data_IF_346432293712
#
_entry.id   IF_346432293712
#
_cell.length_a   1.000
_cell.length_b   1.000
_cell.length_c   1.000
_cell.angle_alpha   90.00
_cell.angle_beta   90.00
_cell.angle_gamma   90.00
#
_symmetry.space_group_name_H-M   'P 1'
#
loop_
_entity.id
_entity.type
_entity.pdbx_description
1 polymer ?
#
# COMPACT_ATOMS: atom_id res chain seq x y z
N UNK A 1 5.16 9.22 -25.36
CA UNK A 1 4.96 10.22 -25.81
C UNK A 1 5.12 10.93 -27.22
N UNK A 2 3.81 11.25 -28.55
CA UNK A 2 4.15 11.63 -29.42
C UNK A 2 5.42 13.05 -29.59
N UNK A 3 5.15 13.68 -28.89
CA UNK A 3 6.33 15.22 -28.95
C UNK A 3 7.34 14.70 -28.71
N UNK A 4 7.94 13.85 -27.59
CA UNK A 4 9.49 13.68 -27.24
C UNK A 4 9.66 12.64 -28.18
N UNK A 5 8.91 11.27 -28.22
CA UNK A 5 9.64 10.11 -29.12
C UNK A 5 9.59 9.36 -27.58
N UNK A 6 9.56 9.86 -26.06
CA UNK A 6 9.95 8.76 -25.21
C UNK A 6 8.84 8.31 -24.79
N UNK A 7 9.17 6.91 -23.87
CA UNK A 7 8.61 5.95 -23.64
C UNK A 7 8.09 6.76 -22.14
N UNK A 8 6.81 6.85 -21.39
CA UNK A 8 6.48 7.34 -20.24
C UNK A 8 5.72 6.76 -19.34
N UNK A 9 5.37 5.47 -19.98
CA UNK A 9 4.99 4.17 -19.07
C UNK A 9 4.71 3.27 -19.80
N UNK A 10 3.84 2.01 -18.76
CA UNK A 10 2.81 1.32 -18.92
C UNK A 10 1.14 1.04 -18.70
N UNK A 11 0.89 1.02 -19.50
CA UNK A 11 -0.93 0.93 -19.04
C UNK A 11 -1.61 0.12 -19.43
N UNK A 12 -2.17 -0.60 -18.35
CA UNK A 12 -3.02 -1.83 -18.52
C UNK A 12 -4.72 -1.56 -19.34
N UNK A 13 -5.15 -0.33 -19.08
CA UNK A 13 -6.12 0.15 -19.58
C UNK A 13 -6.21 1.48 -20.71
N UNK A 14 -6.70 1.41 -22.09
CA UNK A 14 -6.58 2.99 -22.56
C UNK A 14 -7.85 3.90 -22.22
N UNK A 15 -7.95 4.63 -22.09
CA UNK A 15 -8.40 5.64 -21.75
C UNK A 15 -7.99 7.29 -22.46
N UNK A 16 -9.24 7.49 -23.19
CA UNK A 16 -8.94 9.23 -24.06
C UNK A 16 -8.30 10.09 -23.23
N UNK A 17 -8.39 10.15 -22.19
CA UNK A 17 -8.10 11.36 -20.96
C UNK A 17 -7.23 10.68 -19.81
N UNK A 18 -6.05 10.59 -19.74
CA UNK A 18 -5.54 10.47 -18.11
C UNK A 18 -4.56 10.59 -17.24
N UNK A 19 -3.92 10.41 -15.94
CA UNK A 19 -2.84 11.11 -15.62
C UNK A 19 -1.60 10.17 -15.27
N UNK A 20 -0.74 10.03 -16.32
CA UNK A 20 0.29 9.36 -16.01
C UNK A 20 1.65 10.09 -15.82
N UNK A 21 2.62 9.28 -14.60
CA UNK A 21 3.79 9.71 -14.46
C UNK A 21 3.83 11.45 -13.40
N UNK A 22 2.46 12.27 -12.99
CA UNK A 22 2.02 13.25 -12.44
C UNK A 22 1.86 14.32 -13.44
N UNK A 23 1.19 13.82 -15.08
CA UNK A 23 1.19 14.76 -16.43
C UNK A 23 -0.13 13.67 -16.78
N UNK A 24 -0.97 15.16 -17.00
CA UNK A 24 -2.39 14.56 -17.83
C UNK A 24 -1.55 14.59 -19.36
N UNK A 25 -2.63 13.13 -20.01
CA UNK A 25 -2.10 12.82 -21.31
C UNK A 25 -3.40 12.82 -22.16
N UNK A 26 -3.36 12.75 -23.30
CA UNK A 26 -4.54 12.44 -23.88
C UNK A 26 -4.09 11.78 -25.36
N UNK A 27 -5.09 10.62 -25.00
CA UNK A 27 -4.67 9.50 -26.45
C UNK A 27 -4.79 10.35 -27.81
N UNK A 28 -3.88 9.68 -28.55
CA UNK A 28 -3.73 9.97 -29.82
C UNK A 28 -3.87 9.30 -30.91
N UNK A 29 -3.32 7.78 -30.78
CA UNK A 29 -3.29 6.39 -31.49
C UNK A 29 -3.24 5.33 -30.34
N UNK A 30 -4.39 4.37 -30.56
CA UNK A 30 -3.81 2.90 -30.43
C UNK A 30 -3.88 2.44 -30.85
N UNK A 31 -2.36 1.58 -31.48
CA UNK A 31 -1.77 0.34 -32.12
C UNK A 31 -1.61 -0.95 -31.53
N UNK A 32 -2.85 -1.44 -31.56
CA UNK A 32 -3.10 -2.54 -30.80
C UNK A 32 -1.98 -3.69 -31.31
N UNK A 33 -1.76 -4.03 -32.38
CA UNK A 33 -0.75 -5.26 -32.74
C UNK A 33 0.56 -4.87 -32.21
N UNK A 34 1.08 -3.58 -32.10
CA UNK A 34 1.97 -3.37 -31.45
C UNK A 34 2.22 -3.11 -29.86
N UNK A 35 1.01 -3.40 -29.04
CA UNK A 35 1.21 -3.12 -28.33
C UNK A 35 1.31 -1.25 -27.35
N UNK A 36 1.42 -0.43 -28.61
CA UNK A 36 1.61 1.07 -27.99
C UNK A 36 0.21 2.01 -27.88
N UNK A 37 0.33 2.65 -26.64
CA UNK A 37 -0.24 4.07 -27.03
C UNK A 37 0.92 5.01 -27.13
N UNK A 38 -0.06 5.98 -28.19
CA UNK A 38 0.36 7.22 -28.35
C UNK A 38 -0.50 8.08 -27.86
N UNK A 39 0.49 9.05 -26.95
CA UNK A 39 -0.26 10.05 -26.48
C UNK A 39 0.44 11.56 -26.65
N UNK A 40 -0.31 12.32 -26.22
CA UNK A 40 0.27 13.83 -26.04
C UNK A 40 -0.08 14.68 -25.12
N UNK A 41 0.89 15.69 -23.95
CA UNK A 41 0.51 16.31 -23.09
C UNK A 41 -0.68 17.15 -22.77
N UNK A 42 -1.13 17.11 -21.89
CA UNK A 42 -2.37 17.84 -21.91
C UNK A 42 -1.98 19.27 -20.72
N UNK A 43 -2.53 20.60 -21.16
CA UNK A 43 -2.17 21.39 -20.45
C UNK A 43 -2.89 21.84 -19.08
N UNK A 44 -3.99 20.89 -18.88
CA UNK A 44 -5.16 20.90 -18.17
C UNK A 44 -5.67 19.82 -17.73
N UNK A 45 -6.11 19.42 -16.84
CA UNK A 45 -7.08 17.95 -15.93
C UNK A 45 -8.31 18.46 -16.09
N UNK A 46 -8.72 17.86 -16.90
CA UNK A 46 -10.18 17.93 -17.01
C UNK A 46 -11.10 17.19 -16.25
N UNK A 47 -12.10 16.97 -16.56
CA UNK A 47 -13.41 16.55 -15.25
C UNK A 47 -13.42 14.73 -15.57
N UNK A 48 -13.05 14.80 -17.01
CA UNK A 48 -13.03 13.16 -17.22
C UNK A 48 -11.62 12.16 -17.67
N UNK A 49 -10.64 13.72 -16.67
CA UNK A 49 -9.00 12.42 -16.78
C UNK A 49 -9.31 11.83 -15.61
N UNK A 50 -9.16 10.34 -16.25
CA UNK A 50 -8.93 9.05 -15.70
C UNK A 50 -7.19 9.42 -15.10
N UNK A 51 -7.70 9.36 -13.70
CA UNK A 51 -5.64 9.17 -12.74
C UNK A 51 -6.09 7.54 -12.78
N UNK A 52 -4.99 7.28 -13.39
CA UNK A 52 -4.32 5.52 -12.91
C UNK A 52 -3.54 5.61 -11.73
N UNK A 53 -4.66 5.82 -10.46
CA UNK A 53 -4.08 5.23 -9.10
C UNK A 53 -3.65 3.81 -9.87
N UNK A 54 -2.17 3.95 -9.30
CA UNK A 54 -1.78 2.80 -9.70
C UNK A 54 -2.25 1.77 -8.95
N UNK A 55 -3.27 0.87 -8.72
CA UNK A 55 -3.76 -0.57 -7.86
C UNK A 55 -1.94 -1.02 -7.95
N UNK A 56 -1.47 -0.67 -8.84
CA UNK A 56 0.14 -1.43 -7.92
C UNK A 56 0.52 -0.84 -7.12
N UNK A 57 -0.54 -1.45 -5.94
CA UNK A 57 -0.21 -2.21 -4.56
C UNK A 57 1.07 -2.99 -4.20
N UNK A 58 2.23 -2.94 -5.02
CA UNK A 58 3.17 -3.57 -4.70
C UNK A 58 3.65 -2.54 -3.25
N UNK A 59 3.27 -3.88 -2.13
CA UNK A 59 3.51 -2.86 -0.61
C UNK A 59 5.11 -2.75 -0.79
N UNK A 60 4.59 -1.70 0.26
CA UNK A 60 6.05 -0.77 0.44
C UNK A 60 6.39 -1.45 1.03
N UNK A 61 7.71 -2.00 0.78
CA UNK A 61 8.35 -2.66 1.97
C UNK A 61 8.24 -1.72 3.27
N UNK A 62 8.35 -2.29 4.70
CA UNK A 62 8.55 -1.79 5.80
C UNK A 62 9.97 -0.71 6.03
N UNK A 63 10.71 -1.31 5.06
CA UNK A 63 12.11 -0.45 4.67
C UNK A 63 12.02 1.01 4.41
N UNK A 64 10.75 1.46 3.12
CA UNK A 64 10.73 2.39 2.72
C UNK A 64 9.82 3.39 3.95
N UNK A 65 9.28 2.49 4.48
CA UNK A 65 8.39 3.51 5.50
C UNK A 65 9.52 3.69 6.72
N UNK A 66 10.56 2.67 7.38
CA UNK A 66 11.70 3.35 7.75
C UNK A 66 12.39 4.36 7.65
N UNK A 67 12.95 4.97 5.88
CA UNK A 67 13.42 6.02 5.52
C UNK A 67 12.24 6.60 5.75
N UNK A 68 11.55 6.80 5.37
CA UNK A 68 10.03 7.88 5.17
C UNK A 68 9.91 8.65 6.86
N UNK A 69 9.93 7.40 8.00
CA UNK A 69 10.08 8.26 9.10
C UNK A 69 11.26 8.83 9.83
N UNK A 70 12.53 7.84 9.53
CA UNK A 70 13.49 9.03 9.61
C UNK A 70 13.41 10.26 9.00
N UNK A 71 13.45 10.24 7.69
CA UNK A 71 12.98 11.70 7.26
C UNK A 71 12.28 12.84 7.54
N UNK A 72 10.94 12.42 8.30
CA UNK A 72 10.13 13.29 8.44
C UNK A 72 9.78 13.56 10.28
N UNK A 73 10.49 12.76 10.78
CA UNK A 73 10.16 12.89 12.30
C UNK A 73 11.81 12.24 12.78
N UNK A 74 12.78 13.32 12.53
CA UNK A 74 14.42 12.63 12.98
C UNK A 74 14.42 12.44 14.45
N UNK A 75 13.56 13.06 15.07
CA UNK A 75 13.77 13.34 16.77
C UNK A 75 12.77 11.92 17.26
N UNK A 76 12.50 11.17 16.27
CA UNK A 76 11.84 9.76 16.72
C UNK A 76 12.66 8.72 16.76
N UNK A 77 13.07 8.20 18.09
CA UNK A 77 13.87 6.94 18.11
C UNK A 77 13.64 5.97 17.06
N UNK A 78 13.66 4.95 16.47
CA UNK A 78 13.70 3.61 15.40
C UNK A 78 11.99 3.13 15.74
N UNK A 79 11.71 2.75 17.08
CA UNK A 79 10.97 2.39 17.68
C UNK A 79 9.50 2.92 17.94
N UNK A 80 9.39 4.44 17.88
CA UNK A 80 8.67 5.44 18.48
C UNK A 80 7.96 5.12 16.93
N UNK A 81 6.93 5.51 16.99
CA UNK A 81 6.16 6.19 16.32
C UNK A 81 5.43 8.18 16.07
N UNK A 82 5.42 8.06 15.58
CA UNK A 82 4.78 10.28 15.83
C UNK A 82 2.57 9.49 16.10
N UNK A 83 2.06 10.24 16.99
CA UNK A 83 0.86 10.11 16.97
C UNK A 83 0.13 11.54 17.24
N UNK A 84 -1.42 11.47 17.04
CA UNK A 84 -1.88 12.74 17.37
C UNK A 84 -3.23 12.11 17.81
N UNK A 85 -3.84 13.28 18.60
CA UNK A 85 -5.48 12.61 18.85
C UNK A 85 -6.36 13.33 17.90
N UNK A 86 -7.41 12.31 17.48
CA UNK A 86 -8.61 13.60 16.72
C UNK A 86 -10.13 13.35 17.66
N UNK A 87 -10.37 13.96 18.92
CA UNK A 87 -11.39 13.43 19.80
C UNK A 87 -11.10 12.39 20.63
N UNK A 88 -12.00 11.50 20.58
CA UNK A 88 -11.60 10.33 21.43
C UNK A 88 -10.66 8.82 20.19
N UNK A 89 -10.01 9.40 19.30
CA UNK A 89 -9.24 8.00 18.51
C UNK A 89 -7.86 8.97 18.62
N UNK A 90 -7.21 7.84 18.52
CA UNK A 90 -5.80 8.10 19.12
C UNK A 90 -5.41 7.87 17.29
N UNK A 91 -4.42 8.76 16.70
CA UNK A 91 -4.16 8.43 15.36
C UNK A 91 -2.36 8.14 15.36
N UNK A 92 -2.29 7.00 14.73
CA UNK A 92 -0.63 6.67 14.90
C UNK A 92 -0.43 6.72 13.69
N UNK A 93 1.32 7.49 12.82
CA UNK A 93 1.37 7.34 11.72
C UNK A 93 1.72 6.29 11.46
N UNK A 94 2.29 5.23 10.89
CA UNK A 94 3.02 3.92 10.29
C UNK A 94 3.49 4.39 9.05
N UNK A 95 2.88 4.46 7.92
CA UNK A 95 3.66 4.74 6.42
C UNK A 95 3.65 3.57 5.70
N UNK A 96 3.13 2.69 6.37
CA UNK A 96 3.78 1.10 5.91
C UNK A 96 2.86 0.77 4.34
N UNK A 97 1.69 1.84 3.85
CA UNK A 97 0.90 1.55 2.93
C UNK A 97 -0.01 0.83 2.72
N UNK A 98 -1.12 0.70 2.36
CA UNK A 98 -2.20 -0.07 2.13
C UNK A 98 -2.30 -1.89 2.84
N UNK A 99 -1.26 -2.45 2.10
CA UNK A 99 -1.22 -3.87 2.00
C UNK A 99 -0.85 -4.13 3.65
N UNK A 100 0.38 -3.77 4.02
CA UNK A 100 0.90 -4.04 5.64
C UNK A 100 -0.24 -2.83 6.33
N UNK A 101 -1.04 -2.26 6.32
CA UNK A 101 -1.89 -1.28 7.41
C UNK A 101 -3.20 -2.28 7.30
N UNK A 102 -3.52 -2.92 6.05
CA UNK A 102 -4.72 -4.04 6.30
C UNK A 102 -4.26 -5.02 7.26
N UNK A 103 -2.82 -5.89 7.04
CA UNK A 103 -2.79 -7.19 7.20
C UNK A 103 -2.92 -6.76 9.19
N UNK A 104 -1.54 -5.56 9.39
CA UNK A 104 -2.26 -4.81 10.80
C UNK A 104 -3.21 -4.82 11.74
N UNK A 105 -4.01 -4.28 10.90
CA UNK A 105 -5.32 -3.74 11.32
C UNK A 105 -6.29 -5.03 11.62
N UNK A 106 -6.52 -5.50 10.55
CA UNK A 106 -6.66 -7.18 10.95
C UNK A 106 -6.63 -8.29 12.06
N UNK A 107 -5.37 -8.12 12.16
CA UNK A 107 -4.60 -8.60 13.20
C UNK A 107 -4.25 -8.23 14.57
N UNK A 108 -4.80 -7.12 14.32
CA UNK A 108 -4.90 -6.52 15.80
C UNK A 108 -6.30 -6.48 16.28
N UNK A 109 -7.20 -6.29 15.12
CA UNK A 109 -9.11 -6.74 15.51
C UNK A 109 -9.15 -7.69 16.20
N UNK A 110 -8.59 -9.02 15.09
CA UNK A 110 -8.46 -10.73 15.80
C UNK A 110 -8.20 -10.75 17.34
N UNK A 111 -7.11 -10.13 17.89
CA UNK A 111 -6.78 -9.75 19.18
C UNK A 111 -7.32 -8.99 20.47
N UNK A 112 -8.63 -8.41 19.85
CA UNK A 112 -9.68 -7.40 20.38
C UNK A 112 -9.01 -6.04 20.44
N UNK A 113 -8.33 -5.63 19.62
CA UNK A 113 -7.93 -4.17 19.24
C UNK A 113 -9.08 -3.50 18.39
N UNK A 114 -9.15 -2.68 18.64
CA UNK A 114 -10.32 -1.85 17.98
C UNK A 114 -9.69 -0.77 17.10
N UNK A 115 -9.45 -1.13 16.10
CA UNK A 115 -7.99 -1.02 15.05
C UNK A 115 -8.62 -0.45 13.49
N UNK A 116 -8.73 0.40 13.09
CA UNK A 116 -9.04 0.79 11.63
C UNK A 116 -7.67 1.35 11.00
N UNK A 117 -7.35 1.10 9.35
CA UNK A 117 -6.32 1.37 8.70
C UNK A 117 -6.84 2.52 7.79
N UNK A 118 -6.03 3.50 7.80
CA UNK A 118 -7.00 5.20 7.30
C UNK A 118 -5.68 5.10 6.13
N UNK A 119 -6.24 4.69 5.01
CA UNK A 119 -5.15 5.41 3.89
C UNK A 119 -3.37 4.60 3.44
N UNK A 120 -3.40 3.37 4.05
CA UNK A 120 -2.10 2.89 4.50
C UNK A 120 -0.84 3.82 5.07
N UNK A 121 -1.49 4.92 5.69
CA UNK A 121 -0.74 5.81 6.89
C UNK A 121 -0.70 6.31 7.67
N UNK A 122 -2.33 5.69 8.46
CA UNK A 122 -2.51 5.99 9.66
C UNK A 122 -3.04 4.96 10.35
N UNK A 123 -3.00 4.89 11.41
CA UNK A 123 -3.88 3.70 12.49
C UNK A 123 -4.45 4.62 13.45
N UNK A 124 -6.20 4.28 13.43
CA UNK A 124 -6.83 4.82 14.37
C UNK A 124 -6.98 3.18 15.28
N UNK A 125 -6.87 4.35 16.57
CA UNK A 125 -7.17 3.39 17.70
C UNK A 125 -8.18 3.56 18.44
N UNK A 126 -9.44 2.98 18.30
CA UNK A 126 -10.87 3.24 18.51
C UNK A 126 -10.83 2.86 20.33
N UNK A 127 -11.51 3.75 21.56
CA UNK A 127 -12.73 2.97 22.95
C UNK A 127 -10.95 3.00 23.58
N UNK A 128 -10.18 3.42 24.27
CA UNK A 128 -9.66 3.14 25.05
C UNK A 128 -9.31 4.60 26.23
N UNK A 129 -8.76 4.50 27.16
CA UNK A 129 -8.28 5.66 28.04
C UNK A 129 -7.15 5.63 26.75
N UNK A 130 -6.81 6.45 26.36
CA UNK A 130 -5.30 6.29 25.21
C UNK A 130 -4.59 6.90 26.35
N UNK A 131 -3.57 6.05 26.92
CA UNK A 131 -2.64 6.16 27.45
C UNK A 131 -1.85 6.79 26.55
N UNK A 132 -1.26 8.15 27.26
CA UNK A 132 -0.77 9.15 26.50
C UNK A 132 0.65 8.63 26.39
N UNK A 133 1.14 7.40 27.22
CA UNK A 133 2.32 6.56 26.78
C UNK A 133 2.41 5.55 25.94
N UNK A 134 1.85 5.50 24.90
CA UNK A 134 2.08 4.60 23.72
C UNK A 134 3.09 5.55 22.86
N UNK A 135 4.70 4.84 23.59
CA UNK A 135 5.53 5.29 22.40
C UNK A 135 5.91 3.96 21.73
N UNK A 136 5.12 2.64 21.37
CA UNK A 136 5.65 2.00 20.70
C UNK A 136 4.39 1.46 19.51
N UNK A 137 4.01 1.07 18.37
CA UNK A 137 3.11 0.81 17.92
C UNK A 137 2.69 -0.47 18.50
N UNK A 138 1.12 -0.88 18.72
CA UNK A 138 0.65 -2.17 19.15
C UNK A 138 0.92 -3.56 18.25
N UNK A 139 2.48 -4.17 18.11
CA UNK A 139 2.45 -4.92 17.18
C UNK A 139 2.21 -5.97 17.62
N UNK A 140 1.23 -7.23 16.28
CA UNK A 140 0.56 -8.24 16.58
C UNK A 140 1.47 -9.31 16.22
N UNK A 141 0.82 -10.59 16.88
CA UNK A 141 1.69 -11.69 16.87
C UNK A 141 1.35 -12.60 15.76
N UNK A 142 3.15 -13.01 15.46
CA UNK A 142 3.12 -13.76 13.75
C UNK A 142 1.67 -14.81 13.65
N UNK A 143 1.43 -15.20 14.40
CA UNK A 143 0.39 -16.48 14.13
C UNK A 143 -1.27 -15.38 13.77
N UNK A 144 -1.78 -14.44 14.04
CA UNK A 144 -2.56 -13.44 13.85
C UNK A 144 -2.02 -12.71 12.83
N UNK A 145 -0.95 -12.48 12.62
CA UNK A 145 -0.17 -12.23 11.17
C UNK A 145 -1.05 -13.52 9.81
N UNK A 146 -0.22 -14.28 10.14
CA UNK A 146 -0.42 -15.48 9.47
C UNK A 146 -1.84 -16.11 9.08
N UNK A 147 -2.68 -15.84 10.32
CA UNK A 147 -4.09 -16.33 10.13
C UNK A 147 -4.61 -15.08 8.93
N UNK A 148 -4.20 -13.97 8.80
CA UNK A 148 -4.72 -13.07 8.16
C UNK A 148 -4.85 -13.19 6.31
N UNK A 149 -3.49 -13.58 6.59
CA UNK A 149 -2.58 -13.81 4.85
C UNK A 149 -3.43 -15.14 4.05
N UNK A 150 -3.46 -16.31 5.38
CA UNK A 150 -4.56 -17.28 4.51
C UNK A 150 -5.78 -17.11 4.76
N UNK A 151 -6.85 -16.50 5.52
CA UNK A 151 -7.93 -15.51 5.09
C UNK A 151 -8.33 -14.86 3.78
N UNK A 152 -6.98 -14.10 3.53
CA UNK A 152 -6.91 -12.82 2.69
C UNK A 152 -6.18 -13.04 1.24
N UNK A 153 -6.10 -14.26 0.46
CA UNK A 153 -5.09 -14.37 -0.55
C UNK A 153 -5.54 -14.17 -1.51
N UNK A 154 -7.12 -13.67 -1.91
CA UNK A 154 -7.61 -13.12 -3.29
C UNK A 154 -7.28 -11.54 -2.76
N UNK A 155 -7.47 -11.04 -1.74
CA UNK A 155 -7.04 -9.75 -1.92
C UNK A 155 -5.73 -9.37 -1.65
N UNK A 156 -4.79 -10.20 -1.40
CA UNK A 156 -3.58 -9.75 -1.52
C UNK A 156 -2.58 -10.33 -2.51
N UNK A 157 -3.44 -10.99 -3.53
CA UNK A 157 -3.11 -11.16 -4.74
C UNK A 157 -2.50 -10.09 -5.92
N UNK A 158 -3.80 -8.84 -5.67
CA UNK A 158 -3.32 -7.58 -6.57
C UNK A 158 -2.24 -6.68 -5.81
N UNK A 159 -2.48 -6.70 -4.61
CA UNK A 159 -1.79 -6.04 -4.01
C UNK A 159 -0.22 -6.50 -4.14
N UNK A 160 0.08 -7.76 -4.31
CA UNK A 160 1.51 -8.38 -3.80
C UNK A 160 2.07 -8.57 -5.44
N UNK A 161 1.48 -8.13 -6.87
CA UNK A 161 1.29 -8.18 -8.35
C UNK A 161 1.64 -9.73 -8.35
N UNK A 162 1.14 -10.78 -8.01
CA UNK A 162 1.26 -11.97 -7.99
C UNK A 162 1.15 -12.40 -9.75
N UNK A 163 1.75 -13.33 -10.35
CA UNK A 163 1.27 -13.75 -11.59
C UNK A 163 0.17 -14.20 -12.07
N UNK A 164 0.30 -14.58 -13.72
CA UNK A 164 -1.34 -14.56 -13.62
C UNK A 164 -1.41 -16.72 -13.52
N UNK A 165 -0.13 -17.34 -13.21
CA UNK A 165 -0.27 -18.18 -12.94
C UNK A 165 -0.59 -18.74 -11.13
N UNK A 166 -0.42 -17.49 -10.74
CA UNK A 166 -0.53 -17.86 -9.19
C UNK A 166 -1.90 -18.67 -8.64
N UNK A 167 -3.17 -18.48 -8.80
CA UNK A 167 -4.52 -19.00 -8.70
C UNK A 167 -4.36 -20.42 -9.27
N UNK A 168 -3.77 -21.22 -9.64
CA UNK A 168 -3.45 -22.11 -10.76
C UNK A 168 -2.15 -23.27 -9.37
N UNK A 169 -1.76 -22.21 -8.52
CA UNK A 169 -0.86 -23.04 -7.41
C UNK A 169 -1.44 -23.72 -6.44
N UNK A 170 -1.34 -25.09 -5.25
CA UNK A 170 -1.83 -25.41 -4.42
C UNK A 170 -2.15 -24.29 -3.41
N UNK A 171 -2.69 -23.59 -2.72
CA UNK A 171 -3.17 -22.76 -1.93
C UNK A 171 -1.93 -22.78 -0.47
N UNK A 172 -1.50 -23.80 -0.01
CA UNK A 172 -0.21 -23.86 0.54
C UNK A 172 0.83 -22.77 -0.41
N UNK A 173 1.12 -23.04 -1.10
CA UNK A 173 2.06 -22.69 -2.51
C UNK A 173 1.46 -21.14 -2.12
N UNK A 174 0.60 -20.97 -2.40
CA UNK A 174 0.36 -19.19 -2.63
C UNK A 174 0.10 -18.89 -1.02
N UNK A 175 -0.43 -19.13 0.08
CA UNK A 175 0.12 -18.73 1.36
C UNK A 175 1.61 -18.73 1.35
N UNK A 176 2.61 -19.28 1.39
CA UNK A 176 4.40 -19.11 1.25
C UNK A 176 4.68 -18.20 0.59
N UNK A 177 4.48 -18.18 -0.69
CA UNK A 177 4.24 -17.04 -1.56
C UNK A 177 3.98 -15.42 -1.23
N UNK A 178 3.43 -15.37 -0.63
CA UNK A 178 3.00 -14.39 0.18
C UNK A 178 3.22 -14.13 1.81
N UNK A 179 3.68 -15.17 2.10
CA UNK A 179 4.53 -14.79 3.40
C UNK A 179 6.03 -14.16 3.06
N UNK A 180 6.83 -14.75 2.11
CA UNK A 180 7.84 -14.81 2.16
C UNK A 180 7.80 -13.36 0.96
N UNK A 181 6.67 -13.05 0.22
CA UNK A 181 6.80 -11.60 -0.27
C UNK A 181 6.57 -10.23 0.93
N UNK A 182 6.05 -10.55 1.62
CA UNK A 182 5.25 -9.45 2.71
C UNK A 182 6.49 -9.08 3.48
N UNK A 183 7.77 -10.47 3.75
CA UNK A 183 8.85 -9.98 4.79
C UNK A 183 8.51 -10.20 5.84
N UNK A 184 7.33 -10.58 6.37
CA UNK A 184 7.04 -10.65 7.90
C UNK A 184 7.73 -10.49 9.07
N UNK A 185 9.31 -11.25 9.19
CA UNK A 185 10.05 -10.97 10.12
C UNK A 185 10.64 -9.91 10.25
N UNK A 186 10.75 -8.86 9.23
CA UNK A 186 11.49 -7.76 9.53
C UNK A 186 10.56 -6.83 9.64
N UNK A 187 9.08 -6.80 9.01
CA UNK A 187 7.71 -6.08 9.65
C UNK A 187 7.80 -6.07 11.04
N UNK A 188 7.84 -7.09 11.90
CA UNK A 188 7.83 -7.39 13.19
C UNK A 188 9.04 -6.68 13.93
N UNK A 189 10.25 -6.78 13.30
CA UNK A 189 11.04 -6.29 13.68
C UNK A 189 11.30 -4.80 13.72
N UNK A 190 10.54 -3.70 12.67
CA UNK A 190 10.41 -3.01 12.25
C UNK A 190 9.63 -1.94 13.56
N UNK A 191 7.92 -2.42 13.63
CA UNK A 191 7.53 -2.41 14.98
C UNK A 191 7.58 -2.38 15.90
N UNK A 192 9.22 -3.02 16.70
CA UNK A 192 9.46 -3.04 17.87
C UNK A 192 10.23 -2.09 18.21
#
# INVERSE_FOLDING_TARGET
>A
DITTGRQIGTVFFVFHHFVLAGRSWELVEHREKERKVMVRPLAAVSAHTRVFEGTGTGGYSYRLASVLKARLFPDLAPNQFPYFRDGNQLLLVHLLGLTYGYILSEALSAQGRDTSDMDGKLFVLSGGKADTKLKSFPAPNLSAIQDVVNGSLFRLEDSLGSGAFFRSLPEELQIEDHLLTLDIRGLLEFLK
#
